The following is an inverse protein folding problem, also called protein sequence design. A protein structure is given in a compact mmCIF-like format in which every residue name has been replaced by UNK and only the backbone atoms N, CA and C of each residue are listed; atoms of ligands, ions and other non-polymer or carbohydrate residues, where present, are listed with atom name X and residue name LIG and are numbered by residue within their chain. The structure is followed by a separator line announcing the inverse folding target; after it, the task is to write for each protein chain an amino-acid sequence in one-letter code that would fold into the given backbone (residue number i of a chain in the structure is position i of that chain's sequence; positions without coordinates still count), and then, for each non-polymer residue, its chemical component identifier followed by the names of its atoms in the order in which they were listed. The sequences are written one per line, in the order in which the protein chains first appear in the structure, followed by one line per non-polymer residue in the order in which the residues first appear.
data_IF_476092437025
#
_entry.id   IF_476092437025
#
_cell.length_a   1.000
_cell.length_b   1.000
_cell.length_c   1.000
_cell.angle_alpha   90.00
_cell.angle_beta   90.00
_cell.angle_gamma   90.00
#
_symmetry.space_group_name_H-M   'P 1'
#
loop_
_entity.id
_entity.type
_entity.pdbx_description
1 polymer ?
#
# COMPACT_ATOMS: atom_id res chain seq x y z
N UNK A 1 -7.26 15.86 -1.12
CA UNK A 1 -6.80 15.47 -1.85
C UNK A 1 -7.19 14.44 -3.10
N UNK A 2 -6.31 14.69 -4.17
CA UNK A 2 -6.93 13.79 -5.51
C UNK A 2 -6.93 12.55 -5.06
N UNK A 3 -7.77 11.41 -5.41
CA UNK A 3 -7.71 10.10 -5.67
C UNK A 3 -6.36 9.27 -6.38
N UNK A 4 -5.45 10.01 -6.87
CA UNK A 4 -4.43 10.00 -7.45
C UNK A 4 -3.37 10.21 -6.67
N UNK A 5 -3.37 11.55 -5.49
CA UNK A 5 -2.14 12.20 -4.54
C UNK A 5 -2.53 10.99 -3.65
N UNK A 6 -3.90 9.95 -3.04
CA UNK A 6 -3.64 9.25 -2.41
C UNK A 6 -3.57 7.73 -2.59
N UNK A 7 -3.90 7.48 -3.88
CA UNK A 7 -2.52 5.86 -4.42
C UNK A 7 -1.49 6.26 -4.15
N UNK A 8 -0.95 7.36 -4.39
CA UNK A 8 1.03 7.98 -4.67
C UNK A 8 1.14 7.68 -3.12
N UNK A 9 -0.05 8.59 -2.09
CA UNK A 9 0.61 8.56 -0.38
C UNK A 9 1.16 7.20 -0.17
N UNK A 10 -0.24 6.45 -0.28
CA UNK A 10 -0.71 4.90 0.72
C UNK A 10 0.83 4.35 -0.63
N UNK A 11 1.11 4.21 -1.65
CA UNK A 11 1.85 3.36 -2.15
C UNK A 11 3.69 3.80 -1.41
N UNK A 12 3.80 4.66 -1.83
CA UNK A 12 4.93 5.13 -1.24
C UNK A 12 5.29 5.29 0.48
N UNK A 13 4.16 5.81 1.43
CA UNK A 13 4.72 5.57 2.21
C UNK A 13 4.33 3.46 2.91
N UNK A 14 3.75 2.86 2.30
CA UNK A 14 3.59 1.31 2.32
C UNK A 14 4.63 0.44 2.17
N UNK A 15 5.49 1.10 1.11
CA UNK A 15 6.83 0.41 0.38
C UNK A 15 7.63 0.83 1.50
N UNK A 16 8.25 1.99 1.66
CA UNK A 16 9.22 2.45 2.51
C UNK A 16 9.15 1.79 3.96
N UNK A 17 8.23 1.80 4.08
CA UNK A 17 7.52 1.56 6.13
C UNK A 17 8.06 -0.15 6.30
N UNK A 18 7.23 -0.73 4.65
CA UNK A 18 8.09 -2.21 5.10
C UNK A 18 9.22 -2.40 4.25
N UNK A 19 10.38 -1.71 4.09
CA UNK A 19 11.75 -1.84 3.58
C UNK A 19 12.58 -1.52 4.92
N UNK A 20 12.29 -0.11 5.67
CA UNK A 20 12.63 0.19 6.44
C UNK A 20 12.66 -1.09 7.90
N UNK A 21 11.44 -1.53 7.92
CA UNK A 21 10.90 -2.72 8.88
C UNK A 21 11.17 -2.35 10.80
N UNK A 22 10.53 -1.33 10.99
CA UNK A 22 11.17 -0.80 12.24
C UNK A 22 10.79 -1.26 13.52
N UNK A 23 9.77 -2.46 13.26
CA UNK A 23 9.11 -3.33 14.42
C UNK A 23 10.26 -4.66 14.16
N UNK A 24 10.45 -5.40 15.42
CA UNK A 24 10.60 -6.71 15.73
C UNK A 24 9.41 -7.75 14.98
N UNK A 25 8.10 -7.33 14.68
CA UNK A 25 7.56 -7.77 14.15
C UNK A 25 5.97 -7.22 14.21
N UNK A 26 5.44 -7.38 12.89
CA UNK A 26 3.77 -6.83 13.03
C UNK A 26 4.19 -5.37 12.03
N UNK A 27 5.15 -5.59 11.53
CA UNK A 27 5.11 -4.17 10.13
C UNK A 27 4.28 -4.24 8.82
N UNK A 28 4.48 -5.53 8.54
CA UNK A 28 3.25 -5.64 7.36
C UNK A 28 1.50 -5.07 8.18
N UNK A 29 1.09 -5.18 9.31
CA UNK A 29 -0.41 -4.91 9.88
C UNK A 29 -0.20 -3.57 10.33
N UNK A 30 0.65 -2.94 10.72
CA UNK A 30 1.20 -1.72 11.02
C UNK A 30 0.76 -0.55 9.63
N UNK A 31 1.57 -1.12 8.30
CA UNK A 31 1.74 -0.49 7.13
C UNK A 31 0.55 -0.32 6.50
N UNK A 32 -0.97 -1.31 6.50
CA UNK A 32 -1.98 -1.26 6.63
C UNK A 32 -2.69 -1.06 7.24
N UNK A 33 -2.94 -0.69 8.45
CA UNK A 33 -3.46 0.09 9.32
C UNK A 33 -3.13 1.83 8.83
N UNK A 34 -1.83 1.94 8.24
CA UNK A 34 -1.34 3.58 8.16
C UNK A 34 -2.11 3.75 6.72
N UNK A 35 -1.94 2.54 5.84
CA UNK A 35 -2.70 2.89 4.56
C UNK A 35 -3.82 3.21 4.69
N UNK A 36 -5.04 2.51 5.46
CA UNK A 36 -6.33 2.89 6.01
C UNK A 36 -6.55 3.93 6.24
N UNK A 37 -5.75 4.50 7.04
CA UNK A 37 -5.70 6.19 7.74
C UNK A 37 -5.64 6.88 6.54
N UNK A 38 -4.75 6.76 6.33
CA UNK A 38 -4.30 7.80 4.54
C UNK A 38 -5.52 8.20 3.81
N UNK A 39 -6.14 6.62 3.85
CA UNK A 39 -7.34 6.44 2.50
C UNK A 39 -8.71 6.93 3.41
N UNK A 40 -9.07 7.10 4.57
CA UNK A 40 -10.29 7.62 5.52
C UNK A 40 -9.87 9.53 5.24
N UNK A 41 -8.32 9.87 5.69
CA UNK A 41 -8.07 11.11 5.43
C UNK A 41 -8.46 11.61 4.07
N UNK A 42 -7.73 11.34 3.21
CA UNK A 42 -8.08 11.34 1.75
C UNK A 42 -9.67 10.77 1.84
N UNK A 43 -10.59 11.00 1.97
CA UNK A 43 -12.17 10.83 1.95
C UNK A 43 -12.67 9.27 1.33
N UNK A 44 -11.43 8.44 1.24
CA UNK A 44 -12.11 7.55 0.56
C UNK A 44 -12.21 6.16 1.70
N UNK A 45 -12.57 5.00 1.51
CA UNK A 45 -12.90 3.74 1.93
C UNK A 45 -11.94 3.13 2.50
N UNK A 46 -11.90 2.41 3.38
CA UNK A 46 -10.50 1.71 3.55
C UNK A 46 -10.01 0.08 3.06
N UNK A 47 -8.80 0.14 2.50
CA UNK A 47 -8.58 -0.61 1.45
C UNK A 47 -9.12 -2.28 1.85
N UNK A 48 -9.70 -2.80 0.55
CA UNK A 48 -9.49 -4.14 0.30
C UNK A 48 -8.74 -5.27 0.24
N UNK A 49 -7.92 -5.82 0.78
CA UNK A 49 -6.97 -6.41 0.69
C UNK A 49 -6.83 -7.60 0.02
N UNK A 50 -7.82 -8.43 -0.49
CA UNK A 50 -8.33 -9.39 -0.80
C UNK A 50 -7.32 -9.65 -1.94
N UNK A 51 -7.37 -8.59 -2.70
CA UNK A 51 -6.09 -8.83 -4.11
C UNK A 51 -4.87 -8.63 -3.77
N UNK A 52 -4.90 -8.61 -2.30
CA UNK A 52 -3.25 -8.61 -2.24
C UNK A 52 -2.60 -9.86 -1.90
N UNK A 53 -3.72 -10.41 -0.89
CA UNK A 53 -3.73 -11.71 -0.24
C UNK A 53 -3.82 -12.88 -1.26
N UNK A 54 -4.66 -13.24 -2.26
CA UNK A 54 -4.84 -13.48 -3.47
C UNK A 54 -3.48 -13.48 -4.55
N UNK A 55 -2.55 -12.35 -4.55
CA UNK A 55 -1.64 -11.87 -5.58
C UNK A 55 -0.36 -11.78 -4.72
N UNK A 56 -0.05 -12.98 -3.55
CA UNK A 56 0.87 -12.25 -2.71
C UNK A 56 2.36 -12.10 -3.68
N UNK A 57 3.00 -13.04 -4.69
CA UNK A 57 4.11 -13.16 -5.20
C UNK A 57 4.43 -10.90 -5.92
N UNK A 58 2.87 -11.36 -6.86
CA UNK A 58 3.21 -9.76 -7.27
C UNK A 58 3.24 -8.45 -6.22
N UNK A 59 2.15 -8.97 -5.15
CA UNK A 59 2.47 -7.65 -4.09
C UNK A 59 3.66 -7.45 -3.72
N UNK A 60 4.58 -8.43 -3.54
CA UNK A 60 5.67 -8.89 -2.94
C UNK A 60 7.07 -8.12 -3.92
N UNK A 61 6.61 -8.67 -4.73
CA UNK A 61 7.33 -8.15 -6.22
C UNK A 61 7.11 -6.59 -6.39
N UNK A 62 6.04 -5.93 -6.28
CA UNK A 62 5.39 -3.97 -5.96
C UNK A 62 6.43 -3.88 -4.86
N UNK A 63 6.61 -4.52 -3.72
CA UNK A 63 7.26 -3.87 -2.57
C UNK A 63 8.89 -3.71 -3.22
N UNK A 64 9.86 -4.77 -3.68
CA UNK A 64 10.61 -4.82 -4.00
C UNK A 64 10.91 -4.16 -5.57
N UNK A 65 10.08 -3.79 -5.96
CA UNK A 65 10.32 -2.45 -6.92
C UNK A 65 10.60 -1.14 -6.48
N UNK A 66 10.36 -1.03 -4.81
CA UNK A 66 10.77 0.29 -4.33
C UNK A 66 12.49 0.35 -3.89
N UNK A 67 12.82 -0.62 -4.24
CA UNK A 67 14.54 -0.78 -3.71
C UNK A 67 15.17 0.32 -5.33
N UNK A 68 14.13 0.41 -6.14
CA UNK A 68 14.76 1.42 -7.30
C UNK A 68 13.77 2.76 -7.24
N UNK A 69 13.04 2.73 -6.04
CA UNK A 69 12.29 4.22 -6.09
C UNK A 69 10.68 3.63 -7.41
N UNK A 70 10.21 2.83 -7.84
CA UNK A 70 9.91 2.30 -9.11
C UNK A 70 8.97 2.20 -7.62
N UNK A 71 7.66 3.05 -7.63
CA UNK A 71 6.09 2.58 -6.96
C UNK A 71 4.99 2.64 -7.32
N UNK A 72 5.38 2.44 -8.91
CA UNK A 72 4.10 2.31 -9.83
C UNK A 72 3.52 0.62 -9.65
N UNK A 73 4.15 -0.50 -9.26
CA UNK A 73 3.68 -1.22 -9.11
C UNK A 73 2.94 -1.16 -7.78
N UNK A 74 3.38 -0.63 -6.78
CA UNK A 74 2.37 -1.04 -5.47
C UNK A 74 1.19 -0.05 -5.57
N UNK A 75 1.53 1.38 -6.73
CA UNK A 75 0.02 2.62 -7.03
C UNK A 75 -0.80 0.99 -7.48
N UNK A 76 -0.25 0.49 -8.58
CA UNK A 76 -1.52 -0.57 -9.37
C UNK A 76 -2.30 -1.46 -8.09
N UNK A 77 -1.22 -2.01 -7.12
CA UNK A 77 -2.03 -2.86 -6.19
C UNK A 77 -2.67 -1.98 -5.05
N UNK A 78 -2.85 -0.49 -5.01
CA UNK A 78 -3.02 -0.10 -3.88
C UNK A 78 -4.88 0.74 -4.82
N UNK A 79 -4.83 0.95 -6.12
CA UNK A 79 -5.77 1.04 -6.79
C UNK A 79 -6.98 -0.12 -6.97
N UNK A 80 -6.25 -1.06 -7.14
CA UNK A 80 -7.01 -2.07 -7.41
C UNK A 80 -7.80 -3.00 -5.46
N UNK A 81 -7.23 -2.40 -4.84
CA UNK A 81 -7.91 -2.36 -3.54
C UNK A 81 -8.85 -1.39 -3.09
N UNK A 82 -9.12 0.02 -4.04
CA UNK A 82 -9.82 0.65 -3.51
C UNK A 82 -10.91 0.63 -4.70
N UNK A 83 -10.90 -0.11 -5.45
CA UNK A 83 -11.79 -0.23 -6.14
C UNK A 83 -13.07 -1.31 -6.01
N UNK A 84 -12.66 -2.56 -5.15
CA UNK A 84 -13.48 -3.43 -4.74
C UNK A 84 -14.36 -2.83 -3.32
N UNK A 85 -14.45 -1.68 -3.33
CA UNK A 85 -15.77 -0.98 -2.12
C UNK A 85 -16.25 -0.25 -2.87
#
# INVERSE_FOLDING_TARGET
MSRECVIEAIATVHVELILIHPFREGNGRLSRLLADVIAVQGRLQPLYYESWTQNQIQYIAAIHAGLNLNYEPMKYWVNEALKAN
#
